data_IF_894988536582
#
_entry.id   IF_894988536582
#
_cell.length_a   1.000
_cell.length_b   1.000
_cell.length_c   1.000
_cell.angle_alpha   90.00
_cell.angle_beta   90.00
_cell.angle_gamma   90.00
#
_symmetry.space_group_name_H-M   'P 1'
#
loop_
_entity.id
_entity.type
_entity.pdbx_description
1 polymer ?
#
# COMPACT_ATOMS: atom_id res chain seq x y z
N UNK A 1 10.53 0.91 -23.43
CA UNK A 1 9.95 -0.24 -22.92
C UNK A 1 10.56 -0.76 -23.41
N UNK A 2 11.36 -2.41 -22.45
CA UNK A 2 11.86 -2.86 -22.40
C UNK A 2 10.79 -4.57 -23.22
N UNK A 3 11.71 -4.60 -24.54
CA UNK A 3 10.93 -5.85 -25.43
C UNK A 3 10.69 -7.32 -24.41
N UNK A 4 9.59 -7.71 -24.24
CA UNK A 4 9.53 -9.24 -24.01
C UNK A 4 10.94 -9.80 -22.79
N UNK A 5 10.72 -8.79 -21.96
CA UNK A 5 11.37 -9.12 -20.55
C UNK A 5 10.53 -11.11 -20.18
N UNK A 6 11.13 -12.12 -20.38
CA UNK A 6 10.45 -12.93 -20.41
C UNK A 6 11.48 -13.67 -19.14
N UNK A 7 12.53 -13.24 -18.63
CA UNK A 7 14.07 -12.98 -17.94
C UNK A 7 14.29 -12.45 -16.76
N UNK A 8 14.20 -12.94 -15.70
CA UNK A 8 14.12 -11.94 -14.18
C UNK A 8 14.73 -10.54 -14.18
N UNK A 9 15.01 -9.77 -14.10
CA UNK A 9 15.61 -8.70 -14.05
C UNK A 9 16.60 -8.08 -13.06
N UNK A 10 17.97 -7.80 -13.00
CA UNK A 10 18.50 -7.58 -12.04
C UNK A 10 19.61 -6.56 -11.91
N UNK A 11 19.21 -5.91 -10.84
CA UNK A 11 19.36 -4.04 -11.65
C UNK A 11 20.10 -3.87 -9.81
N UNK A 12 21.65 -3.45 -9.94
CA UNK A 12 22.44 -3.07 -8.48
C UNK A 12 21.66 -2.30 -7.87
N UNK A 13 20.70 -2.77 -6.24
CA UNK A 13 20.75 -1.94 -5.22
C UNK A 13 19.43 -2.50 -5.47
N UNK A 14 18.65 -3.50 -6.37
CA UNK A 14 17.31 -4.23 -6.38
C UNK A 14 16.78 -5.42 -6.27
N UNK A 15 16.21 -6.05 -5.65
CA UNK A 15 16.05 -7.63 -5.27
C UNK A 15 15.52 -8.09 -7.05
N UNK A 16 15.93 -9.13 -7.09
CA UNK A 16 15.71 -9.93 -8.20
C UNK A 16 13.89 -9.68 -8.49
N UNK A 17 13.70 -8.89 -9.66
CA UNK A 17 12.75 -8.46 -10.66
C UNK A 17 11.72 -9.74 -11.01
N UNK A 18 11.43 -10.40 -10.15
CA UNK A 18 10.97 -11.46 -12.03
C UNK A 18 9.51 -10.69 -12.82
N UNK A 19 9.12 -10.97 -14.34
CA UNK A 19 8.20 -10.26 -15.13
C UNK A 19 7.17 -10.01 -14.75
N UNK A 20 6.74 -10.37 -13.86
CA UNK A 20 5.40 -10.16 -12.81
C UNK A 20 5.37 -9.48 -11.85
N UNK A 21 6.35 -8.87 -11.32
CA UNK A 21 6.40 -8.11 -10.57
C UNK A 21 7.51 -6.90 -10.91
N UNK A 22 7.62 -6.44 -12.16
CA UNK A 22 7.45 -5.40 -12.72
C UNK A 22 6.81 -4.58 -13.09
N UNK A 23 6.68 -3.01 -13.10
CA UNK A 23 5.66 -2.14 -13.42
C UNK A 23 5.05 -2.08 -14.51
N UNK A 24 3.70 -2.43 -14.63
CA UNK A 24 3.29 -2.75 -15.76
C UNK A 24 3.56 -1.73 -17.20
N UNK A 25 3.97 -0.37 -16.75
CA UNK A 25 4.37 0.30 -17.86
C UNK A 25 5.65 -0.13 -18.41
N UNK A 26 6.35 -0.79 -17.74
CA UNK A 26 8.11 -1.08 -18.22
C UNK A 26 7.67 -2.76 -18.96
N UNK A 27 6.75 -3.94 -18.34
CA UNK A 27 6.34 -4.74 -18.57
C UNK A 27 5.69 -4.59 -19.95
N UNK A 28 5.94 -5.50 -21.55
CA UNK A 28 5.45 -5.81 -22.72
C UNK A 28 4.02 -6.74 -22.20
N UNK A 29 4.64 -7.58 -21.68
CA UNK A 29 3.41 -8.78 -21.42
C UNK A 29 2.74 -8.54 -20.11
N UNK A 30 2.00 -7.22 -19.66
CA UNK A 30 1.34 -6.66 -18.86
C UNK A 30 1.12 -5.18 -18.74
N UNK A 31 0.81 -4.77 -20.22
CA UNK A 31 0.81 -3.66 -19.96
C UNK A 31 0.22 -2.08 -18.97
N UNK A 32 -0.88 -3.18 -18.60
CA UNK A 32 -1.93 -2.87 -17.57
C UNK A 32 -2.76 -1.45 -18.53
N UNK A 33 -3.68 -0.88 -17.77
CA UNK A 33 -4.76 0.11 -18.51
C UNK A 33 -4.23 1.10 -18.52
N UNK A 34 -2.88 1.60 -18.65
CA UNK A 34 -2.05 2.45 -18.84
C UNK A 34 -1.17 2.78 -19.40
N UNK A 35 -1.00 1.41 -20.43
CA UNK A 35 0.11 1.49 -21.29
C UNK A 35 -0.10 2.74 -22.78
N UNK A 36 -1.53 3.04 -22.90
CA UNK A 36 -1.30 4.03 -23.76
C UNK A 36 -0.58 5.34 -23.73
N UNK A 37 -0.04 5.69 -22.23
CA UNK A 37 0.60 6.85 -21.87
C UNK A 37 1.75 6.64 -21.14
N UNK A 38 2.32 5.33 -21.07
CA UNK A 38 3.42 4.63 -20.44
C UNK A 38 4.35 5.91 -20.80
N UNK A 39 4.63 6.08 -22.22
CA UNK A 39 5.78 7.14 -23.06
C UNK A 39 5.78 8.25 -22.02
N UNK A 40 4.69 9.12 -22.19
CA UNK A 40 4.50 9.94 -21.35
C UNK A 40 4.97 10.27 -19.65
N UNK A 41 4.36 9.14 -19.22
CA UNK A 41 4.92 8.70 -18.15
C UNK A 41 6.40 8.66 -17.68
N UNK A 42 7.06 7.92 -18.79
CA UNK A 42 8.31 7.54 -18.35
C UNK A 42 9.33 9.16 -19.08
N UNK A 43 9.02 9.93 -19.68
CA UNK A 43 9.20 11.31 -20.11
C UNK A 43 9.27 12.07 -19.00
N UNK A 44 9.07 11.95 -18.10
CA UNK A 44 8.91 13.09 -16.96
C UNK A 44 10.17 12.53 -16.26
N UNK A 45 10.49 11.66 -16.32
CA UNK A 45 11.82 11.43 -15.85
C UNK A 45 12.81 11.82 -16.36
N UNK A 46 12.88 12.37 -17.37
CA UNK A 46 14.17 12.37 -18.59
C UNK A 46 15.30 13.79 -18.17
N UNK A 47 14.50 14.70 -17.21
CA UNK A 47 15.16 16.03 -16.63
C UNK A 47 15.14 15.42 -15.40
N UNK A 48 15.39 14.67 -14.64
CA UNK A 48 14.98 14.78 -13.14
C UNK A 48 16.90 15.67 -12.63
N UNK A 49 17.98 14.62 -13.12
CA UNK A 49 19.15 15.29 -13.16
C UNK A 49 19.41 16.89 -13.61
N UNK A 50 18.07 17.79 -14.15
CA UNK A 50 18.01 19.11 -13.86
C UNK A 50 17.26 19.38 -13.13
N UNK A 51 16.34 18.99 -12.20
CA UNK A 51 15.67 19.22 -11.41
C UNK A 51 16.83 20.09 -9.99
N UNK A 52 16.13 21.37 -9.96
CA UNK A 52 17.02 21.97 -8.62
C UNK A 52 17.14 21.14 -7.19
N UNK A 53 16.16 20.44 -7.48
CA UNK A 53 15.38 19.34 -6.01
C UNK A 53 14.72 18.47 -6.48
N UNK A 54 14.53 16.94 -6.14
CA UNK A 54 14.00 15.94 -6.17
C UNK A 54 13.58 15.48 -5.09
N UNK A 55 12.24 15.47 -4.73
CA UNK A 55 11.33 14.95 -3.66
C UNK A 55 10.73 13.33 -3.51
N UNK A 56 11.38 12.50 -2.81
CA UNK A 56 10.70 11.23 -2.93
C UNK A 56 10.26 10.82 -1.54
N UNK A 57 8.70 10.43 -2.04
CA UNK A 57 7.88 10.42 -0.43
C UNK A 57 8.50 8.82 -0.21
N UNK A 58 9.65 8.71 0.19
CA UNK A 58 9.97 7.09 0.83
C UNK A 58 11.50 7.66 1.96
N UNK A 59 11.52 6.99 3.08
CA UNK A 59 12.54 7.45 4.02
C UNK A 59 13.94 6.42 3.66
N UNK A 60 14.87 7.11 4.18
CA UNK A 60 16.25 6.06 3.49
C UNK A 60 16.22 4.79 4.25
N UNK A 61 15.75 4.15 5.47
CA UNK A 61 15.94 3.21 6.03
C UNK A 61 15.24 2.21 5.70
N UNK A 62 14.30 2.63 4.41
CA UNK A 62 13.18 1.69 3.93
C UNK A 62 13.44 0.97 2.78
N UNK A 63 14.63 1.65 2.53
CA UNK A 63 15.37 1.46 0.35
C UNK A 63 16.50 1.92 0.40
N UNK A 64 17.51 1.68 1.90
CA UNK A 64 18.84 2.47 1.59
C UNK A 64 19.72 2.01 -0.03
N UNK A 65 19.60 1.57 -0.47
CA UNK A 65 20.30 1.10 -1.70
C UNK A 65 19.48 2.08 -2.94
N UNK A 66 18.58 1.78 -2.93
CA UNK A 66 17.85 2.84 -3.64
C UNK A 66 18.34 4.46 -3.28
N UNK A 67 17.73 4.39 -2.39
CA UNK A 67 17.78 5.66 -1.70
C UNK A 67 19.09 6.66 -1.70
N UNK A 68 20.26 5.94 -1.48
CA UNK A 68 21.57 6.05 -2.08
C UNK A 68 22.08 6.58 -4.11
N UNK A 69 21.45 5.81 -4.44
CA UNK A 69 21.92 5.44 -5.80
C UNK A 69 20.93 7.02 -6.50
N UNK A 70 19.48 6.78 -5.86
CA UNK A 70 18.89 8.32 -5.91
C UNK A 70 19.58 9.48 -5.69
N UNK A 71 20.00 9.42 -4.70
CA UNK A 71 20.77 11.01 -4.26
C UNK A 71 22.09 11.20 -4.82
N UNK A 72 22.49 9.98 -5.24
CA UNK A 72 23.91 10.09 -6.23
C UNK A 72 23.63 10.64 -7.55
N UNK A 73 22.74 9.92 -8.37
CA UNK A 73 22.25 10.07 -9.70
C UNK A 73 20.98 11.66 -9.62
N UNK A 74 20.44 11.73 -8.86
CA UNK A 74 19.38 12.99 -8.88
C UNK A 74 18.89 13.86 -7.92
N UNK A 75 20.29 13.65 -6.93
CA UNK A 75 20.28 14.53 -5.56
C UNK A 75 18.86 14.41 -4.87
N UNK A 76 18.71 13.75 -5.62
CA UNK A 76 17.02 12.86 -4.64
C UNK A 76 17.44 13.06 -3.15
N UNK A 77 15.83 13.71 -2.32
CA UNK A 77 15.91 13.48 -0.75
C UNK A 77 14.55 12.71 -0.74
N UNK A 78 14.88 11.92 0.25
CA UNK A 78 14.12 11.08 0.37
C UNK A 78 13.27 11.90 1.91
N UNK A 79 11.68 12.43 1.82
CA UNK A 79 11.17 12.90 2.93
C UNK A 79 10.25 12.56 3.25
N UNK A 80 9.71 11.25 2.87
CA UNK A 80 8.32 11.05 3.88
C UNK A 80 8.99 10.31 5.04
N UNK A 81 7.58 9.05 5.47
CA UNK A 81 6.32 9.03 5.04
C UNK A 81 5.55 10.12 4.88
N UNK A 82 4.82 10.69 3.49
CA UNK A 82 3.62 11.64 4.47
C UNK A 82 2.31 11.14 4.04
N UNK A 83 2.41 10.45 5.83
CA UNK A 83 1.46 10.42 6.46
C UNK A 83 1.31 11.57 7.65
N UNK A 84 -0.18 11.97 8.13
CA UNK A 84 -0.36 12.74 8.76
C UNK A 84 0.11 13.20 10.17
N UNK A 85 1.19 13.92 10.61
CA UNK A 85 2.02 13.78 11.62
C UNK A 85 0.97 13.22 12.71
N UNK A 86 0.13 13.72 13.46
CA UNK A 86 -0.37 12.82 14.16
C UNK A 86 -0.37 11.22 14.16
N UNK A 87 0.17 10.61 13.37
CA UNK A 87 -0.06 9.43 13.30
C UNK A 87 1.56 8.84 13.75
N UNK A 88 2.31 9.72 13.11
CA UNK A 88 3.80 9.82 13.11
C UNK A 88 4.37 10.13 14.68
N UNK A 89 5.03 11.54 14.34
CA UNK A 89 5.98 12.15 15.37
C UNK A 89 5.22 12.84 16.23
N UNK A 90 3.63 13.41 15.42
CA UNK A 90 2.55 14.35 16.52
C UNK A 90 3.61 15.74 16.65
N UNK A 91 3.99 15.76 16.00
CA UNK A 91 5.24 17.27 15.67
C UNK A 91 4.49 18.51 15.26
N UNK A 92 3.15 17.95 14.25
CA UNK A 92 2.60 19.39 13.96
C UNK A 92 0.73 19.11 14.02
N UNK A 93 0.27 19.99 15.36
CA UNK A 93 -0.97 19.69 15.72
C UNK A 93 -2.14 19.67 15.01
N UNK A 94 -1.60 20.81 14.00
CA UNK A 94 -2.93 20.84 12.70
C UNK A 94 -2.60 19.62 12.00
N UNK A 95 -1.86 18.76 11.90
CA UNK A 95 -1.80 17.73 10.91
C UNK A 95 -2.44 16.12 11.31
N UNK A 96 -3.37 16.18 10.88
CA UNK A 96 -4.59 15.07 11.48
C UNK A 96 -5.32 14.30 10.52
N UNK A 97 -4.78 14.85 9.28
CA UNK A 97 -6.19 14.20 8.33
C UNK A 97 -5.53 14.40 6.70
N UNK A 98 -5.25 14.37 5.59
CA UNK A 98 -5.40 14.58 4.34
C UNK A 98 -6.33 15.66 3.89
N UNK A 99 -5.95 16.73 3.48
CA UNK A 99 -5.99 18.01 2.94
C UNK A 99 -7.77 17.97 1.52
N UNK A 100 -7.84 16.41 1.37
CA UNK A 100 -8.88 15.93 0.42
C UNK A 100 -9.62 14.79 0.65
N UNK A 101 -10.90 14.13 0.05
CA UNK A 101 -11.22 13.44 0.47
C UNK A 101 -11.80 12.97 -1.21
N UNK A 102 -11.99 11.94 -2.19
CA UNK A 102 -12.65 11.65 -3.19
C UNK A 102 -14.01 11.52 -2.97
N UNK A 103 -14.61 11.07 -1.68
CA UNK A 103 -15.89 10.69 -1.39
C UNK A 103 -16.10 11.15 -0.15
N UNK A 104 -17.65 11.10 0.66
CA UNK A 104 -17.67 11.53 2.12
C UNK A 104 -17.08 10.02 2.61
N UNK A 105 -16.16 9.66 3.61
CA UNK A 105 -15.78 8.71 4.30
C UNK A 105 -17.35 8.25 5.33
N UNK A 106 -17.44 6.98 5.64
CA UNK A 106 -18.44 6.44 6.42
C UNK A 106 -17.80 6.68 7.64
N UNK A 107 -16.94 7.41 8.14
CA UNK A 107 -16.12 7.61 9.70
C UNK A 107 -16.90 6.84 10.83
N UNK A 108 -18.39 7.56 10.89
CA UNK A 108 -18.69 6.61 12.30
C UNK A 108 -19.23 5.38 12.36
N UNK A 109 -19.98 5.11 11.06
CA UNK A 109 -19.84 3.64 10.94
C UNK A 109 -18.50 2.79 10.84
N UNK A 110 -17.62 3.32 10.11
CA UNK A 110 -16.51 2.37 10.33
C UNK A 110 -15.69 2.31 11.60
N UNK A 111 -15.62 3.33 12.42
CA UNK A 111 -15.01 3.24 13.95
C UNK A 111 -15.75 2.54 14.70
N UNK A 112 -17.24 3.09 14.97
CA UNK A 112 -18.35 2.18 15.86
C UNK A 112 -18.29 0.74 15.49
N UNK A 113 -18.15 0.42 14.64
CA UNK A 113 -17.98 -1.35 14.12
C UNK A 113 -16.72 -1.90 14.40
N UNK A 114 -15.61 -1.18 13.92
CA UNK A 114 -14.56 -1.13 14.69
C UNK A 114 -14.48 -1.68 16.18
N UNK A 115 -15.29 -0.97 17.27
CA UNK A 115 -14.84 -0.66 18.48
C UNK A 115 -15.17 -2.01 19.01
N UNK A 116 -16.29 -2.65 18.19
CA UNK A 116 -16.92 -4.01 19.15
C UNK A 116 -16.21 -5.39 18.92
N UNK A 117 -14.72 -5.55 18.17
CA UNK A 117 -14.12 -6.43 17.79
C UNK A 117 -12.19 -6.33 18.59
N UNK A 118 -11.94 -7.98 19.04
CA UNK A 118 -10.77 -7.73 19.64
C UNK A 118 -9.60 -6.86 18.66
N UNK A 119 -8.54 -6.49 19.46
CA UNK A 119 -7.18 -6.46 18.53
C UNK A 119 -6.74 -7.24 17.73
N UNK A 120 -6.21 -6.88 16.67
CA UNK A 120 -5.71 -7.57 15.46
C UNK A 120 -6.72 -8.74 14.73
N UNK A 121 -8.10 -8.50 15.16
CA UNK A 121 -9.36 -9.70 14.78
C UNK A 121 -10.04 -9.11 13.27
N UNK A 122 -9.77 -8.15 12.79
CA UNK A 122 -10.48 -7.78 11.68
C UNK A 122 -8.98 -7.68 9.99
N UNK A 123 -9.98 -7.53 9.16
CA UNK A 123 -9.29 -7.19 7.89
C UNK A 123 -9.97 -6.40 7.36
N UNK A 124 -9.17 -5.50 7.16
CA UNK A 124 -9.33 -4.27 6.38
C UNK A 124 -9.20 -4.59 4.93
N UNK A 125 -10.32 -4.33 4.18
CA UNK A 125 -9.91 -4.62 2.32
C UNK A 125 -10.01 -3.28 1.37
N UNK A 126 -8.89 -2.83 1.14
CA UNK A 126 -8.92 -1.59 0.29
C UNK A 126 -8.62 -1.57 -1.21
N UNK A 127 -8.86 -1.06 -2.04
CA UNK A 127 -8.22 -1.08 -3.30
C UNK A 127 -8.27 0.22 -4.36
N UNK A 128 -8.18 1.16 -3.23
CA UNK A 128 -7.57 2.28 -3.43
C UNK A 128 -8.94 3.11 -4.30
N UNK A 129 -8.73 4.32 -4.79
CA UNK A 129 -9.57 5.35 -5.17
C UNK A 129 -10.18 5.28 -6.93
N UNK A 130 -9.19 4.37 -7.42
CA UNK A 130 -9.05 4.42 -9.04
C UNK A 130 -9.24 2.88 -9.32
N UNK A 131 -8.84 2.05 -8.78
CA UNK A 131 -9.11 0.55 -8.79
C UNK A 131 -10.69 0.17 -9.23
N UNK A 132 -10.46 -0.58 -10.18
CA UNK A 132 -11.96 -1.23 -10.77
C UNK A 132 -11.59 -2.45 -11.10
N UNK A 133 -12.35 -3.00 -10.09
CA UNK A 133 -11.88 -5.02 -9.94
C UNK A 133 -13.10 -5.56 -11.17
N UNK A 134 -13.04 -6.06 -11.78
CA UNK A 134 -14.06 -7.22 -12.54
C UNK A 134 -14.98 -7.55 -11.70
N UNK A 135 -16.09 -7.92 -12.35
CA UNK A 135 -17.72 -8.82 -11.36
C UNK A 135 -16.83 -10.04 -10.61
N UNK A 136 -15.78 -11.25 -11.36
CA UNK A 136 -15.61 -12.09 -11.32
C UNK A 136 -13.91 -11.95 -10.29
N UNK A 137 -13.63 -10.70 -10.06
CA UNK A 137 -12.56 -10.67 -8.70
C UNK A 137 -13.34 -10.77 -7.11
N UNK A 138 -14.42 -9.69 -7.78
CA UNK A 138 -14.85 -9.24 -6.86
C UNK A 138 -15.70 -10.45 -6.31
N UNK A 139 -16.06 -11.56 -6.72
CA UNK A 139 -16.99 -12.85 -6.23
C UNK A 139 -15.93 -13.35 -5.37
N UNK A 140 -14.39 -13.93 -6.38
CA UNK A 140 -13.09 -14.55 -5.34
C UNK A 140 -13.20 -13.66 -4.09
N UNK A 141 -13.12 -12.43 -4.26
CA UNK A 141 -12.58 -12.21 -2.89
C UNK A 141 -13.55 -12.30 -1.67
N UNK A 142 -14.63 -12.09 -2.34
CA UNK A 142 -16.49 -12.17 -1.14
C UNK A 142 -16.01 -12.90 -0.58
N UNK A 143 -16.18 -14.75 -1.40
CA UNK A 143 -15.92 -16.06 -0.88
C UNK A 143 -14.56 -16.37 -0.29
N UNK A 144 -13.26 -15.41 -1.01
CA UNK A 144 -12.15 -15.95 0.05
C UNK A 144 -12.28 -14.93 1.71
N UNK A 145 -12.91 -13.96 1.49
CA UNK A 145 -13.33 -13.19 2.92
C UNK A 145 -14.29 -14.20 3.88
N UNK A 146 -15.27 -14.47 3.34
CA UNK A 146 -16.23 -15.94 3.89
C UNK A 146 -15.43 -16.60 4.27
N UNK A 147 -15.05 -17.43 3.80
CA UNK A 147 -14.35 -18.72 3.98
C UNK A 147 -13.06 -18.76 4.91
N UNK A 148 -12.47 -17.47 5.15
CA UNK A 148 -11.70 -17.04 6.33
C UNK A 148 -11.91 -17.10 7.83
N UNK A 149 -13.10 -17.21 7.84
CA UNK A 149 -13.96 -16.99 9.31
C UNK A 149 -13.19 -15.92 9.89
N UNK A 150 -12.79 -14.47 9.50
CA UNK A 150 -12.25 -13.70 9.95
C UNK A 150 -13.28 -12.59 9.59
N UNK A 151 -13.40 -11.38 10.80
CA UNK A 151 -14.04 -10.13 10.44
C UNK A 151 -13.41 -9.34 9.00
N UNK A 152 -14.17 -8.82 9.25
CA UNK A 152 -13.20 -7.68 7.62
C UNK A 152 -14.33 -6.53 7.79
N UNK A 153 -13.75 -5.39 6.99
CA UNK A 153 -14.38 -4.25 6.35
C UNK A 153 -14.03 -3.44 5.28
N UNK A 154 -14.47 -3.90 4.18
CA UNK A 154 -14.80 -4.36 2.85
C UNK A 154 -15.04 -2.61 2.19
N UNK A 155 -14.02 -1.93 1.63
CA UNK A 155 -14.60 -0.72 0.75
C UNK A 155 -14.92 -0.97 -0.19
N UNK A 156 -15.97 -0.87 -0.74
CA UNK A 156 -16.12 -1.29 -2.16
C UNK A 156 -17.25 0.23 -2.82
N UNK A 157 -16.54 1.21 -3.81
CA UNK A 157 -17.09 1.98 -4.58
C UNK A 157 -18.42 1.76 -5.02
N UNK A 158 -18.94 2.60 -4.58
CA UNK A 158 -20.49 3.31 -4.99
C UNK A 158 -20.76 2.67 -6.63
N UNK A 159 -19.51 3.04 -7.41
CA UNK A 159 -19.77 2.72 -9.13
C UNK A 159 -19.82 1.38 -9.45
N UNK A 160 -18.75 0.50 -8.12
CA UNK A 160 -18.54 -1.27 -8.16
C UNK A 160 -19.21 -1.74 -7.61
N UNK A 161 -20.57 -1.53 -6.66
CA UNK A 161 -21.35 -2.15 -5.75
C UNK A 161 -22.46 -2.89 -6.87
N UNK A 162 -22.46 -2.74 -8.01
CA UNK A 162 -23.36 -3.77 -8.97
C UNK A 162 -22.73 -4.59 -9.44
N UNK A 163 -21.66 -4.97 -9.02
CA UNK A 163 -20.91 -5.87 -9.24
C UNK A 163 -20.85 -7.13 -8.45
N UNK A 164 -21.12 -6.75 -7.42
CA UNK A 164 -21.66 -8.05 -6.53
C UNK A 164 -22.64 -8.49 -6.39
N UNK A 165 -23.13 -9.73 -6.34
CA UNK A 165 -24.45 -10.42 -6.58
C UNK A 165 -25.00 -9.75 -5.39
N UNK A 166 -26.56 -9.69 -5.34
CA UNK A 166 -27.19 -9.09 -4.02
C UNK A 166 -27.51 -10.42 -3.05
N UNK A 167 -27.20 -11.50 -3.41
CA UNK A 167 -27.36 -12.45 -2.18
C UNK A 167 -25.75 -12.68 -1.42
N UNK A 168 -25.06 -12.27 -2.20
CA UNK A 168 -23.54 -12.09 -1.60
C UNK A 168 -23.57 -10.68 -1.09
N UNK A 169 -24.26 -10.21 -1.09
CA UNK A 169 -23.87 -8.76 -0.45
C UNK A 169 -24.73 -8.83 0.94
N UNK A 170 -25.62 -9.49 1.06
CA UNK A 170 -26.14 -10.04 2.28
C UNK A 170 -25.12 -10.52 3.05
N UNK A 171 -24.60 -11.85 2.74
CA UNK A 171 -23.53 -12.55 3.13
C UNK A 171 -22.64 -11.50 3.89
N UNK A 172 -22.01 -10.87 3.07
CA UNK A 172 -21.44 -9.91 3.38
C UNK A 172 -21.70 -8.91 4.19
N UNK A 173 -22.92 -8.56 4.12
CA UNK A 173 -23.19 -7.41 5.26
C UNK A 173 -23.72 -8.20 6.81
N UNK A 174 -23.58 -9.69 6.90
CA UNK A 174 -23.72 -10.25 8.03
C UNK A 174 -22.81 -9.26 9.51
N UNK A 175 -22.65 -9.98 10.64
CA UNK A 175 -22.52 -9.65 12.00
C UNK A 175 -20.97 -9.21 11.89
N UNK A 176 -20.26 -10.58 11.09
CA UNK A 176 -18.90 -10.43 10.87
C UNK A 176 -18.14 -9.44 9.51
N UNK A 177 -19.33 -8.83 8.85
CA UNK A 177 -18.43 -7.90 7.53
C UNK A 177 -19.56 -6.56 7.68
N UNK A 178 -18.38 -5.57 7.43
CA UNK A 178 -18.99 -4.40 7.11
C UNK A 178 -18.50 -3.50 5.68
N UNK A 179 -19.39 -3.60 4.86
CA UNK A 179 -19.42 -3.32 3.32
C UNK A 179 -19.71 -1.66 3.43
N UNK A 180 -18.36 -0.35 2.77
CA UNK A 180 -18.65 0.81 2.48
C UNK A 180 -18.02 1.08 1.50
N UNK A 181 -18.73 2.46 1.15
CA UNK A 181 -18.82 3.16 -0.35
C UNK A 181 -16.96 4.18 -0.23
N UNK A 182 -16.81 4.39 1.26
CA UNK A 182 -15.46 5.10 1.15
C UNK A 182 -15.16 5.19 2.90
N UNK A 183 -14.17 4.84 3.52
CA UNK A 183 -13.62 4.73 4.89
C UNK A 183 -12.48 5.91 4.68
N UNK A 184 -12.28 6.34 6.14
CA UNK A 184 -11.43 7.03 6.66
C UNK A 184 -10.14 5.90 6.94
N UNK A 185 -9.45 5.88 5.96
CA UNK A 185 -8.41 4.68 5.60
C UNK A 185 -7.51 4.56 6.62
N UNK A 186 -6.55 6.41 6.76
CA UNK A 186 -5.59 6.09 7.91
C UNK A 186 -6.14 5.98 9.44
N UNK A 187 -7.25 5.94 9.51
CA UNK A 187 -8.01 6.43 10.91
C UNK A 187 -8.15 4.71 11.23
N UNK A 188 -8.89 3.72 10.24
CA UNK A 188 -9.11 2.28 10.14
C UNK A 188 -8.26 1.50 10.28
N UNK A 189 -6.51 2.17 9.65
CA UNK A 189 -5.37 1.30 9.96
C UNK A 189 -4.86 1.37 10.98
N UNK A 190 -5.22 2.59 11.91
CA UNK A 190 -4.54 3.04 12.65
C UNK A 190 -5.33 2.62 14.21
N UNK A 191 -6.63 1.94 13.87
CA UNK A 191 -7.50 1.39 15.02
C UNK A 191 -7.05 -0.33 15.23
N UNK A 192 -6.95 -0.45 16.51
CA UNK A 192 -6.76 -2.06 17.64
C UNK A 192 -7.19 -2.98 16.38
N UNK A 193 -8.11 -3.11 16.07
CA UNK A 193 -8.87 -3.84 15.75
C UNK A 193 -8.69 -4.56 14.68
N UNK A 194 -7.85 -3.66 13.45
CA UNK A 194 -7.23 -4.05 12.34
C UNK A 194 -6.40 -4.27 12.67
N UNK A 195 -6.07 -5.78 11.97
CA UNK A 195 -4.98 -6.81 11.85
C UNK A 195 -4.48 -7.41 10.74
N UNK A 196 -4.98 -6.45 9.80
CA UNK A 196 -4.18 -7.46 8.82
C UNK A 196 -4.77 -6.12 7.38
N UNK A 197 -4.23 -4.87 6.53
CA UNK A 197 -5.03 -4.69 5.39
C UNK A 197 -4.64 -5.49 4.14
N UNK A 198 -5.90 -6.21 3.05
CA UNK A 198 -5.42 -6.08 2.21
C UNK A 198 -5.65 -5.19 1.24
N UNK A 199 -4.73 -5.08 0.74
CA UNK A 199 -4.25 -3.54 -0.23
C UNK A 199 -4.01 -3.69 -2.14
N UNK A 200 -4.38 -3.11 -2.59
CA UNK A 200 -4.09 -2.98 -4.17
C UNK A 200 -2.31 -2.75 -3.88
N UNK A 201 -1.71 -2.50 -3.09
CA UNK A 201 -0.09 -2.01 -2.91
C UNK A 201 -0.12 -0.68 -3.28
N UNK A 202 -0.53 0.43 -3.66
CA UNK A 202 -0.70 1.84 -4.05
C UNK A 202 0.51 2.21 -2.77
N UNK A 203 1.37 3.34 -3.46
CA UNK A 203 2.35 3.40 -2.97
C UNK A 203 1.83 4.48 -1.55
N UNK A 204 1.10 5.21 -1.78
CA UNK A 204 0.68 6.43 -0.14
C UNK A 204 -0.15 4.92 0.39
N UNK A 205 -0.82 4.04 0.16
CA UNK A 205 -1.91 3.36 1.33
C UNK A 205 -0.68 2.26 1.73
N UNK A 206 0.32 1.50 1.16
CA UNK A 206 1.50 0.99 1.52
C UNK A 206 2.79 1.94 2.54
N UNK A 207 2.60 3.03 2.38
CA UNK A 207 3.43 4.01 3.32
C UNK A 207 2.41 4.50 4.33
N UNK A 208 1.21 4.38 4.51
CA UNK A 208 0.34 4.50 5.47
C UNK A 208 0.07 3.00 6.55
N UNK A 209 0.52 1.56 5.37
CA UNK A 209 0.19 0.35 6.60
C UNK A 209 1.55 0.26 6.58
N UNK A 210 2.69 0.61 6.74
CA UNK A 210 4.17 0.72 7.51
C UNK A 210 3.70 1.85 8.28
N UNK A 211 3.48 2.80 8.14
CA UNK A 211 3.37 4.17 9.19
C UNK A 211 2.50 3.37 10.45
N UNK A 212 1.58 2.92 10.14
CA UNK A 212 0.50 2.38 10.99
C UNK A 212 1.14 0.71 11.92
N UNK A 213 2.05 0.12 11.64
CA UNK A 213 2.73 -1.20 11.72
C UNK A 213 1.52 -1.97 11.56
N UNK A 214 0.80 -2.10 10.05
CA UNK A 214 -0.33 -3.14 9.84
C UNK A 214 0.00 -3.86 8.76
N UNK A 215 0.07 -5.18 9.43
CA UNK A 215 0.66 -6.41 8.46
C UNK A 215 0.05 -6.80 6.98
N UNK A 216 0.43 -7.09 5.86
CA UNK A 216 -0.56 -6.78 4.70
C UNK A 216 -0.56 -8.01 3.79
N UNK A 217 -1.67 -7.63 2.79
CA UNK A 217 -1.96 -8.72 2.00
C UNK A 217 -1.97 -7.52 0.74
N UNK A 218 -1.13 -8.04 -0.95
CA UNK A 218 -0.80 -7.97 -1.67
C UNK A 218 -1.59 -8.37 -2.75
N UNK A 219 -2.73 -7.59 -3.36
CA UNK A 219 -3.54 -8.12 -4.41
C UNK A 219 -3.27 -6.85 -5.32
N UNK A 220 -1.58 -6.72 -6.29
CA UNK A 220 -1.65 -5.29 -7.24
C UNK A 220 -2.45 -5.62 -8.30
N UNK A 221 -2.71 -4.74 -9.13
CA UNK A 221 -3.32 -4.06 -10.43
C UNK A 221 -2.63 -4.05 -11.15
N UNK A 222 -1.63 -2.71 -11.36
CA UNK A 222 -1.43 -2.20 -12.41
C UNK A 222 0.22 -1.42 -11.54
N UNK A 223 0.80 -0.71 -12.30
CA UNK A 223 1.64 0.32 -12.63
C UNK A 223 2.59 -0.28 -11.58
N UNK A 224 3.21 0.67 -10.67
CA UNK A 224 4.39 0.31 -9.14
C UNK A 224 3.68 -0.55 -8.39
N UNK A 225 2.39 -1.02 -8.33
CA UNK A 225 1.97 -2.01 -7.61
C UNK A 225 2.75 -3.63 -7.40
N UNK A 226 2.76 -4.05 -8.46
CA UNK A 226 3.56 -5.33 -8.53
C UNK A 226 4.73 -5.12 -7.94
N UNK A 227 5.74 -4.36 -7.81
CA UNK A 227 6.68 -4.18 -7.46
C UNK A 227 6.64 -3.82 -6.06
N UNK A 228 5.72 -2.88 -5.34
CA UNK A 228 5.22 -2.75 -4.13
C UNK A 228 4.81 -4.09 -3.25
N UNK A 229 3.92 -4.83 -3.84
CA UNK A 229 3.73 -6.23 -3.45
C UNK A 229 4.74 -7.50 -3.25
N UNK A 230 6.04 -7.26 -4.08
CA UNK A 230 6.95 -8.24 -4.05
C UNK A 230 8.41 -7.82 -2.95
N UNK A 231 8.18 -5.85 -2.78
CA UNK A 231 8.88 -5.38 -1.67
C UNK A 231 7.85 -5.75 -0.37
N UNK A 232 6.58 -5.88 0.08
CA UNK A 232 6.03 -6.11 1.01
C UNK A 232 5.86 -7.58 1.46
N UNK A 233 6.44 -8.67 0.69
CA UNK A 233 6.45 -10.12 0.67
C UNK A 233 8.16 -10.48 0.87
N UNK A 234 9.18 -9.93 0.24
CA UNK A 234 10.44 -10.63 0.20
C UNK A 234 11.03 -9.34 1.02
N UNK A 235 11.25 -8.06 0.66
CA UNK A 235 12.06 -7.34 1.61
C UNK A 235 11.50 -7.10 3.04
N UNK A 236 10.54 -6.31 3.22
CA UNK A 236 10.60 -5.99 4.08
C UNK A 236 9.69 -6.84 5.19
N UNK A 237 9.34 -7.93 4.47
CA UNK A 237 8.69 -9.33 5.17
C UNK A 237 7.43 -8.89 5.92
N UNK A 238 6.37 -7.59 5.67
CA UNK A 238 5.23 -7.66 6.49
C UNK A 238 3.87 -8.12 6.06
N UNK A 239 4.18 -8.86 5.04
CA UNK A 239 3.11 -9.47 4.90
C UNK A 239 3.16 -11.03 3.36
N UNK A 240 2.54 -10.57 2.68
CA UNK A 240 2.08 -11.83 1.35
C UNK A 240 1.79 -11.47 0.16
N UNK A 241 2.15 -11.69 -0.98
CA UNK A 241 1.28 -11.41 -2.35
C UNK A 241 0.56 -12.08 -2.54
N UNK A 242 -0.73 -12.12 -2.80
CA UNK A 242 -1.62 -12.92 -3.41
C UNK A 242 -1.48 -13.17 -5.19
N UNK A 243 -1.29 -14.62 -4.83
CA UNK A 243 -0.45 -15.22 -6.88
C UNK A 243 -2.06 -15.74 -7.52
N UNK A 244 -2.11 -15.08 -8.73
CA UNK A 244 -3.38 -15.41 -9.45
C UNK A 244 -3.57 -16.67 -10.33
N UNK A 245 -4.00 -17.10 -10.11
CA UNK A 245 -4.48 -18.53 -11.18
C UNK A 245 -4.19 -18.39 -12.70
N UNK A 246 -4.35 -19.66 -13.41
CA UNK A 246 -4.35 -19.19 -14.88
C UNK A 246 -5.18 -18.52 -15.81
N UNK A 247 -6.50 -17.87 -14.74
CA UNK A 247 -7.70 -17.26 -15.50
C UNK A 247 -7.22 -15.63 -15.35
N UNK A 248 -5.91 -15.54 -14.75
CA UNK A 248 -5.20 -14.07 -14.30
C UNK A 248 -6.22 -13.66 -12.86
N UNK A 249 -7.05 -14.40 -12.16
CA UNK A 249 -7.80 -13.63 -10.87
C UNK A 249 -7.00 -14.28 -10.06
N UNK A 250 -7.17 -13.69 -8.63
CA UNK A 250 -6.36 -14.12 -7.39
C UNK A 250 -7.51 -15.26 -7.00
N UNK A 251 -7.93 -16.23 -7.02
CA UNK A 251 -8.94 -17.14 -6.53
C UNK A 251 -9.42 -17.13 -4.99
N UNK A 252 -10.44 -17.34 -4.59
CA UNK A 252 -10.95 -17.18 -3.29
C UNK A 252 -9.74 -18.38 -2.09
N UNK A 253 -9.54 -19.74 -2.84
CA UNK A 253 -8.63 -20.36 -1.78
C UNK A 253 -7.68 -19.78 -1.38
N UNK A 254 -6.92 -18.92 -2.84
CA UNK A 254 -5.33 -18.14 -2.44
C UNK A 254 -6.01 -16.80 -1.53
N UNK A 255 -7.03 -16.20 -1.32
CA UNK A 255 -7.57 -14.94 -1.13
C UNK A 255 -7.52 -15.61 0.88
N UNK A 256 -8.34 -16.55 1.14
CA UNK A 256 -8.32 -17.38 2.42
C UNK A 256 -7.04 -17.42 3.09
N UNK A 257 -6.13 -18.47 1.79
CA UNK A 257 -5.02 -18.85 2.73
C UNK A 257 -3.98 -17.36 2.84
N UNK A 258 -3.71 -16.30 1.84
CA UNK A 258 -3.18 -15.35 2.46
C UNK A 258 -3.66 -14.42 3.72
N UNK A 259 -4.84 -14.46 4.07
CA UNK A 259 -5.80 -14.48 5.53
C UNK A 259 -5.08 -14.68 6.53
N UNK A 260 -5.29 -16.24 6.15
CA UNK A 260 -4.66 -17.54 7.21
C UNK A 260 -3.32 -16.95 7.90
N UNK A 261 -2.64 -16.89 6.75
CA UNK A 261 -1.33 -16.89 6.89
C UNK A 261 -0.78 -15.64 7.45
N UNK A 262 -1.56 -14.26 7.36
CA UNK A 262 -1.23 -13.37 7.88
C UNK A 262 -1.60 -12.66 9.29
N UNK A 263 -3.12 -13.53 9.53
CA UNK A 263 -3.67 -13.17 10.59
C UNK A 263 -3.41 -14.54 11.83
N UNK A 264 -2.82 -15.64 11.50
CA UNK A 264 -2.74 -17.13 11.73
C UNK A 264 -1.38 -17.50 12.45
N UNK A 265 -0.86 -18.15 13.33
CA UNK A 265 -0.08 -18.78 13.64
C UNK A 265 1.41 -18.47 13.53
N UNK A 266 2.66 -19.01 13.23
CA UNK A 266 3.77 -18.87 13.64
C UNK A 266 4.58 -17.47 12.78
N UNK A 267 4.16 -17.65 11.61
CA UNK A 267 4.15 -16.69 10.30
C UNK A 267 3.90 -15.61 10.83
N UNK A 268 2.62 -15.53 11.14
CA UNK A 268 1.81 -13.83 11.65
C UNK A 268 2.34 -13.21 12.43
N UNK A 269 3.00 -14.17 13.61
CA UNK A 269 3.50 -13.40 14.77
C UNK A 269 4.86 -12.54 14.03
N UNK A 270 6.04 -13.31 13.06
CA UNK A 270 7.05 -12.98 12.64
C UNK A 270 6.43 -11.58 11.46
N UNK A 271 5.32 -11.90 10.58
CA UNK A 271 5.10 -10.72 9.92
C UNK A 271 4.69 -9.22 11.03
N UNK A 272 4.03 -9.84 11.93
CA UNK A 272 3.63 -8.61 13.15
C UNK A 272 4.86 -7.65 13.79
N UNK A 273 5.94 -8.02 13.76
CA UNK A 273 7.12 -7.97 14.40
C UNK A 273 7.94 -7.39 13.61
N UNK A 274 7.71 -7.91 12.09
CA UNK A 274 8.51 -6.87 10.86
C UNK A 274 8.12 -5.45 11.12
N UNK A 275 6.54 -5.63 11.05
CA UNK A 275 5.59 -4.40 10.64
C UNK A 275 6.24 -3.48 11.63
N UNK A 276 5.60 -4.08 13.08
CA UNK A 276 6.06 -3.17 14.06
C UNK A 276 7.74 -2.41 14.30
N UNK A 277 8.68 -3.28 13.71
CA UNK A 277 10.07 -2.81 13.60
C UNK A 277 10.15 -1.49 12.70
N UNK A 278 9.16 -1.78 11.12
CA UNK A 278 9.04 -0.66 10.07
C UNK A 278 8.57 0.35 10.21
N UNK A 279 7.18 0.36 11.09
CA UNK A 279 6.64 1.05 12.05
C UNK A 279 7.40 2.26 12.87
N UNK A 280 8.52 1.78 13.77
CA UNK A 280 8.80 2.56 14.32
C UNK A 280 10.34 3.19 13.82
N UNK A 281 10.69 2.78 12.49
CA UNK A 281 11.68 3.06 11.99
C UNK A 281 10.81 4.20 11.21
N UNK A 282 10.02 4.17 10.47
CA UNK A 282 8.81 5.15 9.91
C UNK A 282 8.79 6.78 10.94
N UNK A 283 8.32 6.47 12.25
CA UNK A 283 8.45 7.37 13.18
C UNK A 283 9.85 8.10 13.34
N UNK A 284 10.99 7.24 13.32
CA UNK A 284 12.06 7.68 13.67
C UNK A 284 12.90 8.70 12.43
N UNK A 285 12.21 8.15 11.27
CA UNK A 285 12.81 8.85 10.14
C UNK A 285 12.35 10.42 9.69
N UNK A 286 11.07 10.71 10.18
CA UNK A 286 9.93 12.01 10.37
C UNK A 286 10.58 12.60 11.62
N UNK A 287 10.71 12.37 12.73
CA UNK A 287 11.10 12.92 14.02
C UNK A 287 12.25 13.64 14.28
N UNK A 288 12.07 14.17 15.50
CA UNK A 288 13.14 15.11 15.17
C UNK A 288 14.82 14.94 15.00
N UNK A 289 15.85 15.15 14.21
CA UNK A 289 17.21 14.88 13.95
C UNK A 289 16.82 13.25 13.12
N UNK A 290 15.72 12.93 12.51
CA UNK A 290 15.52 11.96 11.55
C UNK A 290 16.18 12.05 10.16
N UNK A 291 16.15 11.39 9.60
CA UNK A 291 16.94 10.92 8.31
C UNK A 291 16.08 11.91 6.95
N UNK A 292 14.37 11.74 7.17
CA UNK A 292 13.98 12.41 6.58
C UNK A 292 13.53 14.44 6.75
N UNK A 293 13.79 14.51 8.32
CA UNK A 293 13.58 15.58 8.51
C UNK A 293 14.73 16.55 8.68
N UNK A 294 15.78 15.91 8.34
CA UNK A 294 16.94 16.21 8.41
C UNK A 294 17.38 16.38 6.64
N UNK A 295 16.55 15.54 5.99
CA UNK A 295 16.93 15.93 4.21
C UNK A 295 16.00 17.19 4.04
N UNK A 296 14.18 17.25 4.99
CA UNK A 296 14.17 18.40 4.47
C UNK A 296 14.76 19.67 5.07
N UNK A 297 15.38 20.04 6.53
CA UNK A 297 15.76 20.82 7.16
C UNK A 297 16.81 21.36 6.40
N UNK A 298 17.96 20.56 5.42
CA UNK A 298 18.94 20.91 4.77
C UNK A 298 18.40 22.04 3.46
N UNK A 299 17.31 21.05 2.71
CA UNK A 299 16.67 21.65 1.80
C UNK A 299 16.38 22.99 2.11
N UNK A 300 15.88 23.60 3.13
CA UNK A 300 15.45 24.88 3.73
C UNK A 300 15.89 25.35 3.91
N UNK A 301 16.99 25.30 4.87
CA UNK A 301 18.28 26.14 4.81
C UNK A 301 19.17 26.18 3.53
N UNK A 302 19.38 26.00 2.85
CA UNK A 302 19.96 25.65 1.33
C UNK A 302 18.92 27.30 0.71
N UNK A 303 17.81 27.50 0.87
CA UNK A 303 16.99 28.64 0.70
C UNK A 303 16.66 29.63 1.56
N UNK A 304 16.72 29.23 2.62
CA UNK A 304 16.85 30.49 3.58
C UNK A 304 17.88 30.94 3.97
N UNK A 305 19.17 30.51 3.51
CA UNK A 305 20.61 31.34 3.46
C UNK A 305 20.81 31.66 2.27
N UNK A 306 19.58 32.15 1.24
CA UNK A 306 20.01 33.38 0.04
C UNK A 306 18.77 34.32 0.46
N UNK A 307 19.73 35.42 1.41
CA UNK A 307 20.28 36.53 1.70
C UNK A 307 21.05 37.19 1.19
#
# INVERSE_FOLDING_TARGET
>A
MLPGLLEPVMLPGLPRLEPDCLPSFVSEANPGPYAWCSKSLLDQYKNLEKADAVFVNSFHELEPEEADYMTSTWRAKTIGPAVPSSYLDNRLPLDYHYGFDLQTPSTALCMQWLDNWPSNSVVYVSFGSISALGPDQMVELAFGLLNSDKRFLWVVRSLEASKILENLVKDLSSERGLVVSWSPQTAVLSHKAVGCFLTHCGWNSTLEGISLGVPMIGVPQWTDQPMNAKYIEDVWKIGVRARTGENGLVGREEVERCVRVVMEGERSEEIRRNARKWRELAKKSVGEGGSSDRNLAEFVARYCSLE
#
